data_IF_810972017602
#
_entry.id   IF_810972017602
#
_cell.length_a   1.000
_cell.length_b   1.000
_cell.length_c   1.000
_cell.angle_alpha   90.00
_cell.angle_beta   90.00
_cell.angle_gamma   90.00
#
_symmetry.space_group_name_H-M   'P 1'
#
loop_
_entity.id
_entity.type
_entity.pdbx_description
1 polymer ?
#
# COMPACT_ATOMS: atom_id res chain seq x y z
N UNK A 1 -8.25 7.79 -5.73
CA UNK A 1 -9.38 7.61 -5.44
C UNK A 1 -10.19 7.61 -6.70
N UNK A 2 -10.84 6.63 -6.52
CA UNK A 2 -11.97 6.62 -8.01
C UNK A 2 -13.28 7.57 -7.28
N UNK A 3 -13.83 8.48 -8.13
CA UNK A 3 -14.81 9.11 -8.11
C UNK A 3 -15.89 8.40 -7.86
N UNK A 4 -17.00 8.24 -7.19
CA UNK A 4 -18.10 7.30 -7.29
C UNK A 4 -18.49 7.70 -8.26
N UNK A 5 -19.96 7.42 -8.81
CA UNK A 5 -20.81 7.86 -9.69
C UNK A 5 -21.61 8.90 -9.14
N UNK A 6 -21.56 9.72 -8.27
CA UNK A 6 -22.43 10.66 -7.36
C UNK A 6 -21.12 11.54 -7.42
N UNK A 7 -19.75 11.47 -6.69
CA UNK A 7 -19.17 12.17 -7.11
C UNK A 7 -18.79 12.48 -8.63
N UNK A 8 -19.13 12.04 -9.37
CA UNK A 8 -18.53 11.71 -11.26
C UNK A 8 -19.88 12.73 -11.66
N UNK A 9 -21.15 12.57 -10.99
CA UNK A 9 -22.34 13.79 -11.37
C UNK A 9 -22.38 14.91 -10.81
N UNK A 10 -21.95 15.11 -9.27
CA UNK A 10 -21.44 16.34 -9.11
C UNK A 10 -20.56 16.99 -9.11
N UNK A 11 -18.96 16.48 -10.07
CA UNK A 11 -18.28 17.06 -10.49
C UNK A 11 -18.33 17.36 -12.29
N UNK A 12 -19.05 16.32 -12.59
CA UNK A 12 -19.56 16.36 -13.79
C UNK A 12 -20.67 18.04 -14.43
N UNK A 13 -21.54 18.42 -13.05
CA UNK A 13 -22.74 19.26 -12.46
C UNK A 13 -21.67 20.34 -12.46
N UNK A 14 -20.28 20.28 -12.06
CA UNK A 14 -19.71 21.20 -11.14
C UNK A 14 -18.49 21.90 -12.25
N UNK A 15 -17.85 21.09 -12.77
CA UNK A 15 -16.53 21.15 -13.36
C UNK A 15 -16.70 21.27 -15.17
N UNK A 16 -17.91 20.93 -15.92
CA UNK A 16 -18.21 21.50 -16.95
C UNK A 16 -19.21 22.67 -17.00
N UNK A 17 -18.31 24.12 -17.32
CA UNK A 17 -18.49 25.01 -17.68
C UNK A 17 -18.24 24.62 -19.12
N UNK A 18 -19.78 24.23 -19.80
CA UNK A 18 -20.01 24.15 -21.00
C UNK A 18 -19.69 25.56 -21.36
N UNK A 19 -18.92 25.88 -22.77
CA UNK A 19 -18.58 26.80 -23.45
C UNK A 19 -20.60 27.35 -23.59
N UNK A 20 -20.87 28.12 -23.66
CA UNK A 20 -22.24 29.28 -23.67
C UNK A 20 -22.80 29.14 -24.60
N UNK A 21 -22.93 27.94 -24.92
CA UNK A 21 -23.91 28.01 -26.43
C UNK A 21 -24.68 26.88 -25.79
N UNK A 22 -25.86 27.80 -26.42
CA UNK A 22 -27.64 27.50 -25.74
C UNK A 22 -27.66 25.90 -25.60
N UNK A 23 -27.68 25.82 -24.30
CA UNK A 23 -28.10 24.72 -23.24
C UNK A 23 -29.82 24.67 -23.77
N UNK A 24 -30.36 24.06 -24.51
CA UNK A 24 -31.65 24.57 -24.92
C UNK A 24 -31.98 23.58 -23.47
N UNK A 25 -33.02 24.71 -22.80
CA UNK A 25 -33.31 24.08 -21.77
C UNK A 25 -34.28 23.38 -21.76
N UNK A 26 -33.99 22.30 -20.43
CA UNK A 26 -35.01 20.78 -20.57
C UNK A 26 -36.24 20.91 -20.00
N UNK A 27 -36.98 20.75 -20.61
CA UNK A 27 -38.28 21.22 -20.39
C UNK A 27 -38.39 20.93 -18.79
N UNK A 28 -39.57 21.44 -18.02
CA UNK A 28 -39.45 21.59 -16.71
C UNK A 28 -39.77 20.20 -16.48
N UNK A 29 -39.80 19.43 -14.73
CA UNK A 29 -40.46 18.89 -14.68
C UNK A 29 -41.77 18.75 -14.07
N UNK A 30 -42.69 18.07 -14.49
CA UNK A 30 -44.02 18.01 -14.01
C UNK A 30 -44.34 18.63 -12.64
N UNK A 31 -45.22 19.30 -12.26
CA UNK A 31 -45.74 19.54 -10.76
C UNK A 31 -46.77 18.69 -10.80
N UNK A 32 -46.91 17.63 -9.62
CA UNK A 32 -47.25 16.79 -9.23
C UNK A 32 -48.62 17.04 -9.18
N UNK A 33 -49.76 16.62 -10.26
CA UNK A 33 -51.36 17.21 -10.02
C UNK A 33 -51.77 15.86 -9.00
N UNK A 34 -51.55 16.25 -7.38
CA UNK A 34 -52.64 15.80 -6.55
C UNK A 34 -50.97 14.83 -5.66
N UNK A 35 -51.56 13.86 -4.66
CA UNK A 35 -50.57 13.02 -3.94
C UNK A 35 -50.51 11.37 -4.32
N UNK A 36 -50.67 11.17 -5.64
CA UNK A 36 -51.06 9.50 -5.89
C UNK A 36 -49.04 9.30 -5.62
N UNK A 37 -48.93 8.17 -4.98
CA UNK A 37 -47.23 7.49 -4.93
C UNK A 37 -46.89 8.12 -6.06
N UNK A 38 -46.90 7.36 -7.63
CA UNK A 38 -46.91 7.37 -8.82
C UNK A 38 -46.89 8.22 -9.29
N UNK A 39 -47.42 9.53 -8.82
CA UNK A 39 -47.31 10.85 -9.49
C UNK A 39 -45.65 11.69 -8.38
N UNK A 40 -45.89 11.19 -7.92
CA UNK A 40 -44.96 12.17 -6.28
C UNK A 40 -43.52 11.63 -6.87
N UNK A 41 -43.83 10.26 -7.04
CA UNK A 41 -42.58 9.32 -7.56
C UNK A 41 -41.66 9.72 -8.94
N UNK A 42 -42.67 9.60 -9.79
CA UNK A 42 -42.24 10.41 -11.29
C UNK A 42 -41.39 11.80 -11.36
N UNK A 43 -42.21 12.62 -10.61
CA UNK A 43 -41.96 14.38 -10.18
C UNK A 43 -40.59 14.36 -9.37
N UNK A 44 -40.31 13.00 -8.84
CA UNK A 44 -38.98 13.18 -8.23
C UNK A 44 -37.68 12.37 -8.75
N UNK A 45 -38.38 11.60 -9.98
CA UNK A 45 -37.22 10.88 -10.53
C UNK A 45 -36.59 11.74 -11.93
N UNK A 46 -38.01 12.59 -12.51
CA UNK A 46 -37.40 13.69 -13.11
C UNK A 46 -36.67 14.96 -13.15
N UNK A 47 -37.07 15.07 -10.97
CA UNK A 47 -35.74 16.22 -11.13
C UNK A 47 -34.47 15.57 -10.76
N UNK A 48 -34.51 14.68 -10.74
CA UNK A 48 -33.07 13.79 -11.09
C UNK A 48 -32.34 13.46 -12.27
N UNK A 49 -33.60 13.44 -13.38
CA UNK A 49 -32.90 13.22 -14.32
C UNK A 49 -32.38 14.30 -15.24
N UNK A 50 -32.87 15.87 -14.84
CA UNK A 50 -32.51 17.12 -15.31
C UNK A 50 -31.79 17.53 -14.14
N UNK A 51 -30.96 16.76 -13.24
CA UNK A 51 -30.13 17.11 -11.84
C UNK A 51 -30.31 18.41 -11.32
N UNK A 52 -32.02 18.64 -11.37
CA UNK A 52 -32.37 19.91 -9.98
C UNK A 52 -32.45 18.96 -8.90
N UNK A 53 -31.18 19.01 -7.99
CA UNK A 53 -30.48 18.30 -6.62
C UNK A 53 -32.01 19.03 -5.45
N UNK A 54 -31.86 20.26 -5.83
CA UNK A 54 -32.42 20.80 -4.64
C UNK A 54 -34.16 20.59 -4.66
N UNK A 55 -34.49 20.20 -5.84
CA UNK A 55 -36.29 19.93 -5.96
C UNK A 55 -36.16 18.76 -5.96
N UNK A 56 -35.37 17.51 -6.56
CA UNK A 56 -35.14 16.34 -6.19
C UNK A 56 -35.41 16.14 -4.22
N UNK A 57 -34.71 16.29 -3.74
CA UNK A 57 -34.49 16.39 -2.39
C UNK A 57 -35.82 16.76 -1.72
N UNK A 58 -36.61 17.93 -2.28
CA UNK A 58 -37.87 18.12 -1.45
C UNK A 58 -38.89 17.08 -1.71
N UNK A 59 -39.10 16.85 -2.95
CA UNK A 59 -39.69 15.71 -4.04
C UNK A 59 -39.76 14.16 -3.69
N UNK A 60 -38.30 13.83 -3.26
CA UNK A 60 -38.00 12.52 -2.44
C UNK A 60 -38.43 12.74 -0.65
N UNK A 61 -38.36 13.91 -0.55
CA UNK A 61 -38.46 13.65 0.57
C UNK A 61 -40.64 13.96 1.25
N UNK A 62 -40.68 14.88 0.84
CA UNK A 62 -42.34 14.69 0.53
C UNK A 62 -43.42 12.93 0.46
N UNK A 63 -42.32 12.26 -0.90
CA UNK A 63 -42.75 11.09 -1.77
C UNK A 63 -42.61 10.48 -0.06
N UNK A 64 -41.69 9.96 0.47
CA UNK A 64 -41.16 8.99 1.64
C UNK A 64 -41.81 9.11 2.84
N UNK A 65 -42.52 10.63 2.57
CA UNK A 65 -43.29 11.04 4.17
C UNK A 65 -44.63 10.81 3.84
N UNK A 66 -45.26 11.18 2.53
CA UNK A 66 -46.54 10.37 2.40
C UNK A 66 -47.04 9.61 2.39
N UNK A 67 -46.19 8.43 1.38
CA UNK A 67 -45.95 7.13 1.42
C UNK A 67 -45.15 6.38 1.87
N UNK A 68 -44.81 6.03 3.59
CA UNK A 68 -44.15 5.67 4.17
C UNK A 68 -44.10 3.77 3.74
N UNK A 69 -45.15 3.62 3.18
CA UNK A 69 -45.56 2.22 3.05
C UNK A 69 -45.19 1.39 1.73
N UNK A 70 -45.16 2.67 0.98
CA UNK A 70 -44.65 1.98 -0.29
C UNK A 70 -43.00 1.27 -0.03
N UNK A 71 -43.40 0.39 -0.85
CA UNK A 71 -41.87 -0.21 -1.52
C UNK A 71 -40.85 0.62 -1.93
N UNK A 72 -40.77 1.72 -2.39
CA UNK A 72 -40.16 2.87 -3.33
C UNK A 72 -39.57 4.09 -2.30
N UNK A 73 -39.79 3.73 -0.68
CA UNK A 73 -39.96 4.92 0.28
C UNK A 73 -38.37 4.45 0.33
N UNK A 74 -38.25 3.35 0.71
CA UNK A 74 -37.08 2.73 0.57
C UNK A 74 -36.09 2.83 -0.23
N UNK A 75 -35.98 3.26 -1.53
CA UNK A 75 -35.53 3.94 -2.59
C UNK A 75 -34.93 5.18 -2.41
N UNK A 76 -36.10 5.65 -1.98
CA UNK A 76 -36.47 7.48 -1.76
C UNK A 76 -35.33 7.95 -0.53
N UNK A 77 -35.40 6.82 0.35
CA UNK A 77 -34.58 7.58 1.83
C UNK A 77 -33.15 7.04 0.95
N UNK A 78 -32.83 6.22 0.46
CA UNK A 78 -31.52 5.56 -0.31
C UNK A 78 -30.74 6.49 -0.86
N UNK A 79 -31.59 7.08 -2.04
CA UNK A 79 -31.43 8.41 -2.58
C UNK A 79 -31.18 10.21 -1.80
N UNK A 80 -32.12 10.15 -0.79
CA UNK A 80 -31.86 11.48 -0.02
C UNK A 80 -31.06 11.54 0.72
N UNK A 81 -30.31 10.22 1.66
CA UNK A 81 -29.27 10.37 1.94
C UNK A 81 -27.74 11.13 1.23
N UNK A 82 -27.32 10.34 0.27
CA UNK A 82 -26.20 11.12 -0.67
C UNK A 82 -26.84 12.57 -1.03
N UNK A 83 -28.05 12.61 -1.60
CA UNK A 83 -28.26 14.41 -1.65
C UNK A 83 -28.02 14.71 -1.10
N UNK A 84 -28.60 14.83 0.45
CA UNK A 84 -28.11 15.98 1.54
C UNK A 84 -26.78 16.27 1.83
N UNK A 85 -26.14 14.87 2.19
CA UNK A 85 -24.61 15.19 2.49
C UNK A 85 -24.18 15.79 1.26
N UNK A 86 -24.03 15.24 -0.32
CA UNK A 86 -23.83 16.36 -0.80
C UNK A 86 -23.94 17.68 -1.20
N UNK A 87 -25.39 18.55 -0.43
CA UNK A 87 -25.14 19.51 -0.17
C UNK A 87 -25.17 20.18 0.44
N UNK A 88 -24.15 19.37 1.76
CA UNK A 88 -23.60 19.68 3.18
C UNK A 88 -24.82 19.80 4.09
N UNK A 89 -25.39 19.04 3.80
CA UNK A 89 -26.75 19.03 5.08
C UNK A 89 -26.50 17.79 5.72
N UNK A 90 -25.65 17.36 6.27
CA UNK A 90 -25.16 16.23 7.29
C UNK A 90 -26.05 15.89 7.90
N UNK A 91 -26.76 17.09 8.69
CA UNK A 91 -27.42 16.85 9.57
C UNK A 91 -29.05 16.15 9.02
N UNK A 92 -29.34 17.06 8.21
CA UNK A 92 -30.20 16.19 7.49
C UNK A 92 -30.24 14.28 6.88
N UNK A 93 -29.11 14.36 6.29
CA UNK A 93 -28.69 13.18 5.78
C UNK A 93 -28.83 12.16 7.01
N UNK A 94 -28.27 12.67 7.93
CA UNK A 94 -28.42 11.70 9.33
C UNK A 94 -29.71 11.38 9.89
N UNK A 95 -30.59 12.18 10.23
CA UNK A 95 -31.96 12.24 10.09
C UNK A 95 -32.69 11.03 9.31
N UNK A 96 -32.51 11.30 8.20
CA UNK A 96 -32.98 10.69 7.12
C UNK A 96 -32.84 9.39 7.30
N UNK A 97 -30.92 8.87 7.43
CA UNK A 97 -30.59 7.51 7.82
C UNK A 97 -31.53 6.98 9.45
N UNK A 98 -31.49 7.54 9.94
CA UNK A 98 -32.22 7.29 11.34
C UNK A 98 -33.94 6.93 10.96
N UNK A 99 -34.29 7.53 10.34
CA UNK A 99 -35.77 7.09 9.78
C UNK A 99 -36.19 6.02 9.34
N UNK A 100 -35.24 5.78 8.17
CA UNK A 100 -34.92 4.41 7.20
C UNK A 100 -34.54 3.46 8.49
N UNK A 101 -33.22 3.83 9.40
CA UNK A 101 -33.19 2.46 10.18
C UNK A 101 -34.85 2.23 11.29
N UNK A 102 -35.24 2.83 11.67
CA UNK A 102 -36.10 2.92 12.75
C UNK A 102 -37.59 2.33 11.99
N UNK A 103 -37.87 2.56 10.36
CA UNK A 103 -38.87 2.51 10.02
C UNK A 103 -38.94 1.42 8.94
N UNK A 104 -37.66 0.60 9.34
CA UNK A 104 -37.55 -1.16 8.12
C UNK A 104 -36.43 -1.65 7.93
N UNK A 105 -36.57 -2.08 9.46
CA UNK A 105 -35.62 -3.46 10.32
C UNK A 105 -35.12 -4.63 9.61
N UNK A 106 -36.35 -4.69 9.01
CA UNK A 106 -35.97 -6.37 8.15
C UNK A 106 -35.12 -6.21 7.34
N UNK A 107 -34.06 -7.79 7.58
CA UNK A 107 -32.58 -7.96 6.62
C UNK A 107 -32.68 -7.51 5.76
N UNK A 108 -33.28 -7.38 4.54
CA UNK A 108 -33.39 -6.79 3.51
C UNK A 108 -33.04 -5.40 3.20
N UNK A 109 -33.94 -4.42 4.44
CA UNK A 109 -33.81 -3.42 4.28
C UNK A 109 -32.36 -2.72 5.31
N UNK A 110 -32.06 -3.62 6.14
CA UNK A 110 -30.48 -3.57 6.90
C UNK A 110 -29.56 -3.28 6.11
N UNK A 111 -29.18 -3.92 4.45
CA UNK A 111 -28.86 -3.78 3.19
C UNK A 111 -28.81 -2.80 2.58
N UNK A 112 -30.27 -2.21 2.63
CA UNK A 112 -30.62 -0.88 1.93
C UNK A 112 -29.85 0.39 3.31
N UNK A 113 -30.29 0.28 4.11
CA UNK A 113 -29.74 1.41 5.42
C UNK A 113 -28.26 1.26 5.18
N UNK A 114 -27.36 0.18 5.63
CA UNK A 114 -26.24 -0.03 5.30
C UNK A 114 -25.66 0.91 3.71
N UNK A 115 -26.57 0.70 3.09
CA UNK A 115 -25.64 1.72 1.60
C UNK A 115 -25.69 2.82 1.12
N UNK A 116 -27.00 3.71 2.35
CA UNK A 116 -26.88 4.94 2.30
C UNK A 116 -26.29 5.40 3.58
N UNK A 117 -25.54 4.82 4.62
CA UNK A 117 -24.89 4.62 5.29
C UNK A 117 -23.21 5.21 4.85
N UNK A 118 -22.88 3.87 3.89
CA UNK A 118 -22.24 4.07 3.14
C UNK A 118 -21.55 5.65 2.25
N UNK A 119 -22.93 5.74 1.71
CA UNK A 119 -23.02 6.72 0.62
C UNK A 119 -22.41 8.12 1.47
N UNK A 120 -23.15 8.17 3.54
CA UNK A 120 -23.06 9.52 3.60
C UNK A 120 -21.45 9.63 4.16
N UNK A 121 -20.22 8.14 4.25
CA UNK A 121 -19.29 8.04 5.00
C UNK A 121 -18.18 8.46 3.95
N UNK A 122 -18.92 8.10 2.68
CA UNK A 122 -17.69 8.74 1.39
C UNK A 122 -17.59 10.46 1.40
N UNK A 123 -18.64 11.23 1.74
CA UNK A 123 -18.89 12.83 1.92
C UNK A 123 -17.97 13.62 3.09
N UNK A 124 -17.36 12.27 4.15
CA UNK A 124 -16.59 12.86 5.00
C UNK A 124 -15.65 13.45 5.07
N UNK A 125 -14.99 14.64 5.36
CA UNK A 125 -14.00 15.30 3.96
C UNK A 125 -12.62 15.00 5.74
N UNK A 126 -12.79 15.09 6.59
CA UNK A 126 -12.24 15.02 7.62
C UNK A 126 -12.20 13.86 8.30
N UNK A 127 -10.70 13.12 8.47
CA UNK A 127 -10.61 11.98 8.82
C UNK A 127 -10.81 11.08 10.53
N UNK A 128 -11.09 12.22 11.18
CA UNK A 128 -11.42 11.98 12.31
C UNK A 128 -12.73 11.72 12.65
N UNK A 129 -13.61 12.44 11.96
CA UNK A 129 -15.01 12.18 11.56
C UNK A 129 -15.04 10.58 10.27
N UNK A 130 -14.09 10.82 9.54
CA UNK A 130 -14.35 9.30 8.85
C UNK A 130 -14.62 8.23 9.65
N UNK A 131 -12.90 8.53 10.44
CA UNK A 131 -12.88 7.06 11.22
C UNK A 131 -13.87 6.98 12.42
N UNK A 132 -14.83 7.69 12.81
CA UNK A 132 -16.11 7.88 13.97
C UNK A 132 -17.00 7.06 13.37
N UNK A 133 -17.47 7.66 12.07
CA UNK A 133 -18.39 7.05 11.26
C UNK A 133 -18.12 5.31 11.03
N UNK A 134 -16.86 5.39 10.16
CA UNK A 134 -16.86 4.15 9.98
C UNK A 134 -16.67 3.23 10.79
N UNK A 135 -16.66 3.55 12.30
CA UNK A 135 -16.72 2.89 13.42
C UNK A 135 -18.17 2.40 13.69
N UNK A 136 -18.95 3.24 14.07
CA UNK A 136 -20.06 3.51 14.20
C UNK A 136 -20.99 2.42 13.42
N UNK A 137 -20.81 2.42 11.75
CA UNK A 137 -20.65 1.47 10.99
C UNK A 137 -20.99 0.05 10.60
N UNK A 138 -19.61 -0.11 11.49
CA UNK A 138 -19.08 -1.37 11.57
C UNK A 138 -20.04 -2.13 13.06
N UNK A 139 -20.26 -0.72 14.20
CA UNK A 139 -20.97 -1.25 15.23
C UNK A 139 -22.33 -1.98 14.80
N UNK A 140 -23.01 -0.56 13.81
CA UNK A 140 -24.73 -1.21 13.80
C UNK A 140 -24.87 -1.78 12.77
N UNK A 141 -23.97 -2.43 11.76
CA UNK A 141 -24.03 -2.98 10.50
C UNK A 141 -22.94 -4.31 10.14
N UNK A 142 -21.98 -4.23 11.46
CA UNK A 142 -20.70 -5.48 10.82
C UNK A 142 -20.90 -7.00 10.79
N UNK A 143 -22.32 -7.51 11.55
CA UNK A 143 -22.83 -8.77 11.46
C UNK A 143 -24.06 -8.95 10.11
N UNK A 144 -24.62 -7.34 10.08
CA UNK A 144 -26.30 -7.64 9.13
C UNK A 144 -26.00 -7.23 8.08
N UNK A 145 -24.91 -6.28 7.44
CA UNK A 145 -25.12 -5.49 6.49
C UNK A 145 -24.70 -5.84 5.24
N UNK A 146 -24.77 -4.80 4.20
CA UNK A 146 -24.55 -5.61 2.66
C UNK A 146 -22.68 -5.95 3.04
N UNK A 147 -22.58 -7.43 2.56
CA UNK A 147 -21.09 -7.77 2.62
C UNK A 147 -20.10 -6.70 2.02
N UNK A 148 -20.41 -6.61 1.20
CA UNK A 148 -18.95 -5.81 0.40
C UNK A 148 -18.85 -4.85 1.19
N UNK A 149 -19.98 -3.85 1.45
CA UNK A 149 -19.63 -2.51 2.83
C UNK A 149 -19.40 -2.79 3.57
N UNK A 150 -19.29 -3.87 4.63
CA UNK A 150 -18.72 -4.61 5.69
C UNK A 150 -17.22 -5.18 5.37
N UNK A 151 -16.97 -5.24 4.49
CA UNK A 151 -15.25 -5.44 4.13
C UNK A 151 -14.68 -3.59 4.03
N UNK A 152 -15.50 -3.14 2.54
CA UNK A 152 -14.62 -1.70 2.65
C UNK A 152 -15.10 -0.81 3.93
N UNK A 153 -15.32 -1.04 4.98
CA UNK A 153 -15.70 -0.28 6.44
C UNK A 153 -14.30 -0.94 6.83
N UNK A 154 -14.58 -1.94 7.53
CA UNK A 154 -13.10 -2.81 8.15
C UNK A 154 -11.82 -2.00 7.38
N UNK A 155 -11.33 -2.53 6.31
CA UNK A 155 -10.46 -2.12 5.02
C UNK A 155 -10.00 -0.40 5.47
N UNK A 156 -11.32 0.37 5.52
CA UNK A 156 -10.78 1.52 5.30
C UNK A 156 -10.76 2.38 6.55
N UNK A 157 -11.38 1.51 7.66
CA UNK A 157 -11.04 1.91 9.02
C UNK A 157 -9.33 1.59 9.47
N UNK A 158 -9.16 0.10 9.29
CA UNK A 158 -7.82 -0.55 9.15
C UNK A 158 -6.68 0.86 8.57
N UNK A 159 -6.97 0.74 7.44
CA UNK A 159 -5.98 1.54 6.59
C UNK A 159 -6.04 3.35 7.52
N UNK A 160 -6.81 4.10 8.02
CA UNK A 160 -6.80 5.47 8.72
C UNK A 160 -6.21 5.26 10.18
N UNK A 161 -6.35 4.40 10.81
CA UNK A 161 -5.75 3.82 11.73
C UNK A 161 -4.42 3.49 12.21
N UNK A 162 -4.17 2.62 11.31
CA UNK A 162 -2.77 2.63 10.39
C UNK A 162 -2.14 3.47 9.97
N UNK A 163 -2.51 4.72 9.36
CA UNK A 163 -2.13 5.75 9.17
C UNK A 163 -1.49 6.69 9.80
N UNK A 164 -2.34 6.76 10.79
CA UNK A 164 -2.43 7.66 12.06
C UNK A 164 -1.23 7.21 13.09
N UNK A 165 -1.44 5.71 12.95
CA UNK A 165 -0.20 5.50 14.10
C UNK A 165 1.15 5.34 14.07
N UNK A 166 1.25 6.27 12.42
CA UNK A 166 2.37 7.25 12.73
C UNK A 166 2.67 8.35 13.33
N UNK A 167 3.76 8.08 14.22
CA UNK A 167 4.14 9.44 15.01
C UNK A 167 4.72 11.08 14.16
N UNK A 168 5.26 10.36 13.24
CA UNK A 168 6.19 11.19 12.25
C UNK A 168 5.39 11.07 10.55
N UNK A 169 4.93 11.84 9.64
CA UNK A 169 5.35 11.73 8.46
C UNK A 169 6.38 10.70 8.06
N UNK A 170 6.15 9.96 7.68
CA UNK A 170 7.59 9.35 6.97
C UNK A 170 6.96 9.43 5.54
N UNK A 171 7.95 8.61 4.71
CA UNK A 171 8.16 8.60 3.17
C UNK A 171 7.47 7.68 2.33
N UNK A 172 6.58 8.52 1.05
CA UNK A 172 5.59 7.33 0.82
C UNK A 172 4.77 6.30 1.14
N UNK A 173 3.90 6.51 2.26
CA UNK A 173 3.11 6.23 3.14
C UNK A 173 3.86 5.31 3.99
N UNK A 174 4.89 4.84 4.55
CA UNK A 174 5.81 4.22 5.52
C UNK A 174 5.34 5.09 6.16
N UNK A 175 5.50 4.40 7.84
CA UNK A 175 6.42 5.44 8.94
C UNK A 175 8.04 5.56 9.22
N UNK A 176 8.58 4.04 8.79
CA UNK A 176 10.00 4.31 8.76
C UNK A 176 10.25 5.18 7.42
N UNK A 177 11.55 6.40 7.71
CA UNK A 177 11.81 7.35 7.37
C UNK A 177 12.62 5.89 6.17
N UNK A 178 12.66 5.95 4.73
CA UNK A 178 13.62 5.46 4.15
C UNK A 178 15.18 6.03 4.41
N UNK A 179 15.90 4.91 4.50
CA UNK A 179 17.61 5.48 4.67
C UNK A 179 17.49 6.16 3.47
N UNK A 180 17.88 7.61 3.77
CA UNK A 180 18.24 8.26 2.77
C UNK A 180 19.69 7.73 2.15
N UNK A 181 19.04 7.16 0.72
CA UNK A 181 20.54 7.26 -0.25
C UNK A 181 21.76 6.94 0.36
N UNK A 182 22.12 6.11 1.12
CA UNK A 182 23.28 5.45 1.50
C UNK A 182 23.28 4.00 0.04
N UNK A 183 23.02 3.98 -0.56
CA UNK A 183 23.22 3.47 -1.91
C UNK A 183 24.35 4.32 -2.70
N UNK A 184 23.90 5.59 -2.96
CA UNK A 184 24.92 5.81 -4.01
C UNK A 184 26.04 6.38 -3.39
N UNK A 185 26.01 6.86 -2.13
CA UNK A 185 27.37 7.35 -1.45
C UNK A 185 28.17 5.87 -0.71
N UNK A 186 27.64 4.94 -0.51
CA UNK A 186 28.37 3.35 0.08
C UNK A 186 28.73 2.92 -1.27
N UNK A 187 27.94 2.61 -2.60
CA UNK A 187 28.22 2.09 -3.72
C UNK A 187 29.63 3.00 -4.47
N UNK A 188 29.06 4.78 -3.92
CA UNK A 188 30.42 5.48 -4.72
C UNK A 188 31.44 5.56 -4.25
N UNK A 189 31.22 5.77 -2.44
CA UNK A 189 32.46 5.27 -1.75
C UNK A 189 33.17 4.22 -1.65
N UNK A 190 32.54 3.32 -2.12
CA UNK A 190 32.99 2.42 -1.52
C UNK A 190 33.53 1.67 -2.85
N UNK A 191 33.12 2.31 -3.77
CA UNK A 191 34.19 2.60 -5.35
C UNK A 191 35.06 3.32 -5.19
N UNK A 192 35.06 4.50 -4.74
CA UNK A 192 35.59 5.66 -4.86
C UNK A 192 37.20 5.75 -4.17
N UNK A 193 36.74 5.10 -2.98
CA UNK A 193 37.87 4.88 -1.65
C UNK A 193 38.40 3.40 -1.39
N UNK A 194 38.87 2.65 -1.75
CA UNK A 194 39.92 2.05 -1.64
C UNK A 194 40.93 1.96 -0.89
N UNK A 195 41.36 3.27 -0.84
CA UNK A 195 42.42 4.07 -0.26
C UNK A 195 42.99 4.60 0.93
N UNK A 196 41.59 5.19 1.43
CA UNK A 196 41.49 6.06 2.45
C UNK A 196 40.44 5.86 3.53
N UNK A 197 40.89 5.71 4.73
CA UNK A 197 40.11 5.20 6.23
C UNK A 197 38.85 5.78 5.87
N UNK A 198 37.64 4.65 6.10
CA UNK A 198 36.38 4.90 6.08
C UNK A 198 36.30 4.84 8.02
N UNK A 199 36.32 6.62 8.64
CA UNK A 199 35.39 6.41 9.83
C UNK A 199 34.28 5.67 9.72
N UNK A 200 33.99 4.70 10.60
CA UNK A 200 32.85 4.50 11.53
C UNK A 200 31.53 5.65 11.22
N UNK A 201 29.93 4.98 10.32
CA UNK A 201 29.43 6.39 11.15
C UNK A 201 28.59 5.40 12.28
N UNK A 202 29.25 6.64 13.35
CA UNK A 202 28.41 6.62 14.77
C UNK A 202 27.02 5.75 14.39
N UNK A 203 26.55 5.09 15.43
CA UNK A 203 25.53 4.44 15.60
C UNK A 203 24.77 5.32 15.70
N UNK A 204 23.97 5.73 14.50
CA UNK A 204 22.96 6.46 14.57
C UNK A 204 21.66 6.64 15.83
N UNK A 205 21.38 7.69 15.91
CA UNK A 205 20.25 7.60 16.68
C UNK A 205 19.12 6.89 15.81
N UNK A 206 17.99 5.83 16.65
CA UNK A 206 17.19 4.90 16.37
C UNK A 206 16.55 5.53 15.32
N UNK A 207 15.79 4.98 13.76
CA UNK A 207 15.67 5.06 12.86
C UNK A 207 14.61 5.92 13.38
N UNK A 208 14.06 7.50 13.06
CA UNK A 208 12.76 8.14 13.15
C UNK A 208 11.66 6.95 12.21
N UNK A 209 10.20 6.97 13.20
CA UNK A 209 8.99 6.36 12.27
C UNK A 209 8.67 5.50 13.32
N UNK A 210 8.36 5.50 14.84
CA UNK A 210 7.89 5.18 15.48
C UNK A 210 6.53 4.98 15.20
N UNK A 211 5.53 3.71 15.55
CA UNK A 211 4.22 3.58 15.37
C UNK A 211 3.80 3.50 17.14
N UNK A 212 2.32 4.32 16.98
CA UNK A 212 2.07 4.40 17.90
C UNK A 212 0.97 2.43 18.13
N UNK A 213 1.73 1.71 18.75
CA UNK A 213 1.83 0.01 19.34
C UNK A 213 0.54 -0.16 18.52
N UNK A 214 -0.97 0.96 19.94
CA UNK A 214 -2.65 0.38 20.12
C UNK A 214 -3.03 0.44 18.83
N UNK A 215 -2.89 1.83 18.33
CA UNK A 215 -3.22 2.12 16.62
C UNK A 215 -3.02 1.38 15.36
N UNK A 216 -1.50 0.99 15.72
CA UNK A 216 -1.23 -0.05 14.62
C UNK A 216 -1.52 -1.07 14.75
N UNK A 217 -1.74 -1.86 16.27
CA UNK A 217 -2.69 -3.37 16.56
C UNK A 217 -4.14 -3.21 15.77
N UNK A 218 -4.84 -2.21 15.95
CA UNK A 218 -6.27 -1.94 16.02
C UNK A 218 -6.42 -1.43 14.44
N UNK A 219 -5.52 -1.09 13.95
CA UNK A 219 -5.50 -1.07 12.21
C UNK A 219 -5.54 -2.22 11.82
N UNK A 220 -4.41 -3.53 12.36
CA UNK A 220 -4.06 -4.45 11.52
C UNK A 220 -5.42 -4.98 11.73
N UNK A 221 -6.09 -5.43 13.33
CA UNK A 221 -6.40 -6.10 13.50
C UNK A 221 -7.99 -5.86 12.82
N UNK A 222 -8.49 -4.60 11.68
CA UNK A 222 -9.71 -4.42 11.44
C UNK A 222 -9.21 -4.64 9.57
N UNK A 223 -7.93 -4.65 9.70
CA UNK A 223 -7.53 -5.02 7.95
C UNK A 223 -7.70 -6.38 7.59
N UNK A 224 -7.28 -7.34 9.08
CA UNK A 224 -7.27 -8.97 8.65
C UNK A 224 -8.99 -8.72 8.92
N UNK A 225 -9.80 -8.47 9.65
CA UNK A 225 -11.25 -8.89 9.86
C UNK A 225 -11.59 -8.61 8.13
N UNK A 226 -11.45 -7.65 7.44
CA UNK A 226 -11.60 -7.42 6.14
C UNK A 226 -11.41 -8.68 5.17
N UNK A 227 -9.88 -9.07 5.53
CA UNK A 227 -9.61 -10.36 4.63
C UNK A 227 -10.74 -11.41 5.16
N UNK A 228 -10.56 -11.83 6.65
CA UNK A 228 -11.97 -12.89 7.17
C UNK A 228 -13.55 -12.85 6.42
N UNK A 229 -13.87 -11.32 6.85
CA UNK A 229 -15.32 -11.48 6.52
C UNK A 229 -15.27 -12.03 4.87
N UNK A 230 -14.46 -11.83 4.12
CA UNK A 230 -14.19 -12.05 2.52
C UNK A 230 -13.89 -13.45 2.14
N UNK A 231 -13.77 -14.17 2.88
CA UNK A 231 -13.66 -15.61 3.35
C UNK A 231 -15.47 -16.44 3.85
N UNK A 232 -15.78 -15.48 4.46
CA UNK A 232 -17.24 -16.06 4.75
C UNK A 232 -18.20 -16.09 3.02
N UNK A 233 -18.81 -17.55 3.63
CA UNK A 233 -19.68 -18.05 2.81
C UNK A 233 -21.16 -17.13 2.22
N UNK A 234 -21.62 -16.60 3.11
CA UNK A 234 -22.93 -15.23 3.07
C UNK A 234 -21.89 -14.71 2.09
N UNK A 235 -20.86 -13.58 2.52
CA UNK A 235 -20.45 -12.83 1.24
C UNK A 235 -19.75 -13.68 0.16
N UNK A 236 -19.46 -14.76 -0.48
CA UNK A 236 -19.50 -15.17 -1.70
C UNK A 236 -20.55 -15.68 -2.85
N UNK A 237 -21.75 -15.52 -1.57
CA UNK A 237 -23.26 -15.30 -2.42
C UNK A 237 -23.83 -14.24 -2.56
N UNK A 238 -23.62 -13.09 -1.56
CA UNK A 238 -24.22 -12.02 -1.45
C UNK A 238 -23.30 -11.05 -2.89
N UNK A 239 -21.97 -11.11 -3.32
CA UNK A 239 -21.45 -10.48 -3.97
C UNK A 239 -21.98 -10.66 -5.86
N UNK A 240 -22.91 -10.46 -5.79
CA UNK A 240 -24.23 -10.51 -7.73
C UNK A 240 -23.56 -9.38 -8.36
N UNK A 241 -23.26 -8.46 -8.06
CA UNK A 241 -23.05 -6.96 -8.56
C UNK A 241 -21.17 -6.89 -8.84
N UNK A 242 -20.97 -6.42 -9.98
CA UNK A 242 -20.24 -6.03 -10.62
C UNK A 242 -19.27 -5.04 -9.85
N UNK A 243 -19.91 -3.90 -9.49
CA UNK A 243 -19.58 -2.95 -8.17
C UNK A 243 -19.34 -3.16 -7.33
N UNK A 244 -20.23 -4.54 -6.25
CA UNK A 244 -19.80 -5.13 -5.04
C UNK A 244 -18.56 -5.64 -5.07
N UNK A 245 -18.64 -6.01 -6.40
CA UNK A 245 -17.05 -7.09 -6.61
C UNK A 245 -15.86 -5.98 -6.83
N UNK A 246 -16.05 -5.11 -7.20
CA UNK A 246 -14.89 -4.18 -7.66
C UNK A 246 -14.87 -3.49 -6.24
N UNK A 247 -16.05 -2.89 -5.54
CA UNK A 247 -15.25 -2.49 -4.06
C UNK A 247 -14.52 -3.37 -3.11
N UNK A 248 -15.00 -5.19 -3.12
CA UNK A 248 -14.26 -5.97 -2.74
C UNK A 248 -12.86 -6.03 -3.08
N UNK A 249 -12.79 -5.85 -4.09
CA UNK A 249 -11.05 -6.08 -4.34
C UNK A 249 -10.29 -5.43 -4.28
N UNK A 250 -10.89 -3.55 -4.26
CA UNK A 250 -10.06 -2.64 -3.87
C UNK A 250 -10.02 -2.46 -2.71
N UNK A 251 -10.95 -2.97 -1.41
CA UNK A 251 -10.61 -3.20 -0.18
C UNK A 251 -9.34 -3.82 0.21
N UNK A 252 -9.70 -5.40 -0.17
CA UNK A 252 -8.62 -6.47 0.04
C UNK A 252 -7.15 -6.14 -0.64
N UNK A 253 -7.26 -5.50 -1.67
CA UNK A 253 -5.89 -4.77 -2.18
C UNK A 253 -5.45 -3.72 -1.20
N UNK A 254 -5.85 -3.20 -0.57
CA UNK A 254 -5.86 -2.09 0.79
C UNK A 254 -5.32 -3.02 2.15
N UNK A 255 -6.20 -3.57 2.36
CA UNK A 255 -5.53 -4.71 3.93
C UNK A 255 -4.38 -5.53 3.47
N UNK A 256 -4.40 -6.33 2.36
CA UNK A 256 -3.25 -7.03 2.12
C UNK A 256 -2.01 -6.05 1.90
N UNK A 257 -1.82 -4.54 1.11
CA UNK A 257 -1.10 -3.84 1.61
C UNK A 257 -0.35 -3.26 2.91
N UNK A 258 -1.42 -3.00 3.85
CA UNK A 258 -1.03 -2.55 4.67
C UNK A 258 -0.73 -3.34 5.67
N UNK A 259 -0.99 -4.76 5.22
CA UNK A 259 -0.63 -5.70 6.66
C UNK A 259 0.80 -6.41 5.77
N UNK A 260 0.97 -5.88 4.76
CA UNK A 260 2.38 -6.32 4.28
C UNK A 260 3.41 -5.33 4.59
N UNK A 261 2.69 -4.03 4.88
CA UNK A 261 3.49 -2.93 4.86
C UNK A 261 4.20 -2.99 6.06
N UNK A 262 2.86 -3.66 7.25
CA UNK A 262 3.31 -3.36 8.61
C UNK A 262 4.17 -4.70 9.16
N UNK A 263 4.95 -5.95 8.29
CA UNK A 263 5.95 -6.77 8.10
C UNK A 263 7.42 -6.50 7.62
N UNK A 264 6.73 -5.27 6.20
CA UNK A 264 8.05 -4.64 6.01
C UNK A 264 8.40 -3.97 7.01
N UNK A 265 7.70 -3.06 7.68
CA UNK A 265 8.72 -1.88 8.50
C UNK A 265 8.84 -2.78 10.01
N UNK A 266 8.19 -3.86 9.71
CA UNK A 266 9.02 -4.65 11.11
C UNK A 266 10.12 -5.22 10.46
N UNK A 267 10.44 -6.20 9.27
CA UNK A 267 11.67 -6.81 8.64
C UNK A 267 12.91 -5.19 8.79
N UNK A 268 12.54 -4.09 8.35
CA UNK A 268 13.43 -3.07 8.44
C UNK A 268 13.93 -2.16 9.59
N UNK A 269 13.14 -2.66 10.96
CA UNK A 269 13.16 -2.45 12.15
C UNK A 269 14.47 -3.41 12.58
N UNK A 270 14.16 -5.08 12.45
CA UNK A 270 15.16 -6.19 12.93
C UNK A 270 16.23 -5.56 12.45
N UNK A 271 16.75 -4.94 11.30
CA UNK A 271 17.58 -4.71 10.50
C UNK A 271 18.65 -6.27 10.01
N UNK A 272 19.77 -6.13 9.34
CA UNK A 272 20.49 -7.31 9.64
C UNK A 272 20.38 -8.30 10.82
N UNK A 273 20.88 -9.89 11.29
CA UNK A 273 20.76 -10.44 12.06
C UNK A 273 22.39 -10.18 12.66
N UNK A 274 22.48 -9.83 14.12
CA UNK A 274 23.62 -9.29 14.73
C UNK A 274 25.10 -10.10 14.11
N UNK A 275 25.03 -11.05 14.40
CA UNK A 275 25.63 -12.62 13.63
C UNK A 275 26.18 -11.61 12.24
N UNK A 276 25.41 -10.63 11.40
CA UNK A 276 26.23 -10.40 10.48
C UNK A 276 27.14 -8.92 10.96
N UNK A 277 27.12 -8.39 12.20
CA UNK A 277 27.74 -7.33 12.58
C UNK A 277 29.07 -7.48 13.10
N UNK A 278 30.06 -8.27 12.65
CA UNK A 278 31.00 -8.14 13.08
C UNK A 278 31.64 -6.77 12.62
N UNK A 279 32.15 -6.09 14.19
CA UNK A 279 33.12 -4.82 13.99
C UNK A 279 34.34 -4.98 13.10
N UNK A 280 34.79 -4.99 12.35
CA UNK A 280 36.42 -4.49 12.04
C UNK A 280 37.22 -3.92 13.10
N UNK A 281 36.80 -3.13 14.00
CA UNK A 281 37.71 -2.75 15.12
C UNK A 281 38.15 -3.83 16.19
N UNK A 282 37.11 -4.84 16.41
CA UNK A 282 37.42 -5.71 17.12
C UNK A 282 38.68 -6.64 17.06
N UNK A 283 38.96 -6.80 15.38
CA UNK A 283 39.53 -7.91 14.87
C UNK A 283 41.34 -7.32 14.80
N UNK A 284 41.20 -5.62 14.74
CA UNK A 284 42.46 -4.84 14.73
C UNK A 284 43.92 -5.18 15.30
N UNK A 285 43.15 -5.50 16.72
CA UNK A 285 44.62 -5.82 17.62
C UNK A 285 45.48 -6.95 18.05
N UNK A 286 44.53 -8.32 17.22
CA UNK A 286 44.80 -9.63 17.39
C UNK A 286 45.48 -9.90 15.63
N UNK A 287 45.58 -9.62 14.93
CA UNK A 287 45.70 -9.60 13.35
C UNK A 287 47.02 -9.53 12.97
N UNK A 288 48.15 -9.52 13.88
CA UNK A 288 49.75 -10.06 13.43
C UNK A 288 49.94 -11.47 12.71
N UNK A 289 49.18 -12.13 13.29
CA UNK A 289 49.77 -13.59 12.76
C UNK A 289 48.63 -14.35 11.37
N UNK A 290 49.09 -14.87 10.40
CA UNK A 290 48.78 -15.54 9.55
C UNK A 290 47.56 -16.63 10.17
N UNK A 291 47.76 -17.24 11.10
CA UNK A 291 46.20 -18.13 11.50
C UNK A 291 45.27 -17.41 11.94
N UNK A 292 45.46 -15.80 12.50
CA UNK A 292 43.98 -15.16 12.57
C UNK A 292 43.41 -14.55 11.17
N UNK A 293 43.92 -14.75 10.28
CA UNK A 293 43.65 -14.87 8.55
C UNK A 293 42.69 -15.36 8.36
N UNK A 294 42.68 -16.62 8.63
CA UNK A 294 42.17 -17.92 8.02
C UNK A 294 40.70 -18.10 9.14
N UNK A 295 40.36 -17.47 10.17
CA UNK A 295 39.63 -17.64 11.40
C UNK A 295 39.07 -16.55 10.82
N UNK A 296 39.59 -15.19 10.21
CA UNK A 296 39.08 -14.07 9.86
C UNK A 296 37.72 -14.30 8.17
N UNK A 297 38.33 -15.41 7.09
CA UNK A 297 38.43 -15.69 6.39
C UNK A 297 37.02 -16.57 6.39
N UNK A 298 37.10 -17.77 7.30
CA UNK A 298 35.80 -18.48 8.38
C UNK A 298 34.61 -17.70 8.69
N UNK A 299 35.24 -16.61 9.81
CA UNK A 299 33.64 -15.88 10.19
C UNK A 299 32.42 -15.08 9.10
N UNK A 300 33.40 -14.46 8.23
CA UNK A 300 33.50 -13.24 7.35
C UNK A 300 32.39 -14.50 6.52
N UNK A 301 32.65 -15.65 5.48
CA UNK A 301 31.59 -16.62 5.09
C UNK A 301 30.75 -17.10 5.78
N UNK A 302 30.91 -17.27 7.07
CA UNK A 302 29.71 -17.46 8.61
C UNK A 302 28.29 -16.57 8.31
N UNK A 303 28.88 -15.21 8.47
CA UNK A 303 28.08 -14.26 7.94
C UNK A 303 27.82 -13.53 6.73
N UNK A 304 28.50 -14.25 5.60
CA UNK A 304 27.56 -14.77 4.09
C UNK A 304 27.14 -15.42 4.18
N UNK A 305 27.04 -16.47 4.76
CA UNK A 305 25.95 -17.45 4.38
C UNK A 305 24.79 -17.70 5.17
N UNK A 306 24.91 -16.44 6.69
CA UNK A 306 23.67 -16.35 7.43
C UNK A 306 22.78 -15.03 6.65
N UNK A 307 23.72 -13.94 6.01
CA UNK A 307 23.49 -13.12 5.05
C UNK A 307 22.50 -13.50 3.93
N UNK A 308 22.69 -14.85 3.47
CA UNK A 308 22.40 -15.20 2.17
C UNK A 308 21.23 -16.14 2.58
N UNK A 309 21.17 -16.96 3.78
CA UNK A 309 20.12 -17.87 4.54
C UNK A 309 19.32 -16.81 4.85
N UNK A 310 19.54 -15.51 5.26
CA UNK A 310 18.56 -14.30 5.73
C UNK A 310 17.78 -14.14 3.93
N UNK A 311 18.42 -13.49 3.14
CA UNK A 311 17.93 -13.55 1.89
C UNK A 311 16.95 -14.31 1.52
N UNK A 312 17.57 -15.71 1.93
CA UNK A 312 16.77 -16.89 1.27
C UNK A 312 15.27 -16.81 2.34
N UNK A 313 15.39 -16.18 3.48
CA UNK A 313 14.38 -16.21 4.50
C UNK A 313 12.92 -16.59 3.93
N UNK A 314 12.40 -17.50 4.87
CA UNK A 314 10.34 -17.49 4.50
C UNK A 314 10.16 -16.07 4.60
N UNK A 315 10.94 -15.07 5.06
CA UNK A 315 9.79 -14.09 5.83
C UNK A 315 10.09 -12.86 4.46
N UNK A 316 10.86 -13.08 3.36
CA UNK A 316 11.32 -12.02 2.80
C UNK A 316 10.04 -12.55 1.35
N UNK A 317 9.97 -13.93 1.25
CA UNK A 317 9.28 -14.58 0.25
C UNK A 317 7.89 -14.52 0.36
N UNK A 318 7.49 -14.54 2.09
CA UNK A 318 6.12 -13.92 2.48
C UNK A 318 5.73 -12.63 2.36
N UNK A 319 6.45 -11.60 2.31
CA UNK A 319 6.32 -10.04 2.01
C UNK A 319 6.04 -10.05 0.25
N UNK A 320 7.31 -10.53 -0.21
CA UNK A 320 7.10 -10.67 -1.52
C UNK A 320 5.53 -11.25 -2.32
N UNK A 321 5.23 -12.21 -1.67
CA UNK A 321 4.03 -13.19 -1.80
C UNK A 321 2.85 -12.30 -1.41
N UNK A 322 2.91 -11.53 -0.10
CA UNK A 322 2.33 -10.63 0.34
C UNK A 322 1.68 -9.42 -0.93
N UNK A 323 2.88 -8.71 -1.25
CA UNK A 323 2.80 -7.29 -2.36
C UNK A 323 2.25 -8.18 -3.84
N UNK A 324 2.64 -9.38 -3.93
CA UNK A 324 1.98 -9.83 -5.16
C UNK A 324 0.62 -9.91 -5.51
N UNK A 325 -0.32 -10.40 -3.99
CA UNK A 325 -1.14 -10.28 -3.91
C UNK A 325 -2.19 -8.67 -4.11
N UNK A 326 -1.92 -8.22 -3.38
CA UNK A 326 -1.59 -6.36 -4.00
C UNK A 326 -1.74 -6.07 -5.35
N UNK A 327 -0.91 -6.78 -6.15
CA UNK A 327 -0.54 -6.03 -7.45
C UNK A 327 -1.64 -7.24 -8.17
N UNK A 328 -1.93 -8.29 -8.09
CA UNK A 328 -3.05 -9.40 -8.79
C UNK A 328 -4.40 -9.02 -8.37
N UNK A 329 -4.58 -7.60 -7.74
CA UNK A 329 -5.69 -7.26 -7.35
C UNK A 329 -6.31 -6.35 -8.11
N UNK A 330 -5.22 -5.98 -8.64
CA UNK A 330 -5.42 -5.19 -10.24
C UNK A 330 -5.75 -3.32 -9.55
N UNK A 331 -5.46 -2.75 -8.56
CA UNK A 331 -5.40 -1.23 -8.19
C UNK A 331 -4.43 -0.77 -8.49
N UNK A 332 -4.77 0.61 -9.31
CA UNK A 332 -3.65 0.90 -10.02
C UNK A 332 -2.45 1.38 -8.96
N UNK A 333 -2.64 2.46 -7.91
CA UNK A 333 -1.98 3.03 -7.15
C UNK A 333 -1.46 1.85 -6.43
N UNK A 334 -2.34 0.90 -5.68
CA UNK A 334 -2.01 -0.22 -4.63
C UNK A 334 -0.93 -0.84 -5.22
N UNK A 335 -0.92 -1.39 -6.48
CA UNK A 335 -0.16 -2.19 -7.29
C UNK A 335 0.97 -1.80 -7.40
N UNK A 336 1.32 -0.26 -8.13
CA UNK A 336 2.54 0.59 -7.76
C UNK A 336 3.61 0.54 -6.76
N UNK A 337 2.42 0.87 -5.41
CA UNK A 337 3.11 1.20 -4.10
C UNK A 337 3.73 0.09 -3.87
N UNK A 338 2.98 -1.58 -4.17
CA UNK A 338 3.14 -3.06 -3.84
C UNK A 338 4.89 -3.09 -4.75
N UNK A 339 4.65 -3.00 -6.12
CA UNK A 339 6.15 -3.16 -6.96
C UNK A 339 6.83 -2.06 -6.25
N UNK A 340 6.95 -1.19 -6.01
CA UNK A 340 7.63 -0.04 -5.16
C UNK A 340 8.41 -0.93 -4.06
N UNK A 341 7.63 -1.25 -3.35
CA UNK A 341 7.88 -2.00 -1.86
C UNK A 341 8.79 -3.42 -1.63
N UNK A 342 8.22 -4.54 -2.76
CA UNK A 342 9.04 -5.36 -3.57
C UNK A 342 10.63 -4.44 -4.03
N UNK A 343 10.72 -3.91 -5.19
CA UNK A 343 11.65 -3.28 -5.82
C UNK A 343 12.30 -2.62 -4.37
N UNK A 344 12.07 -2.11 -3.36
CA UNK A 344 12.65 -1.66 -1.76
C UNK A 344 13.30 -2.94 -1.21
N UNK A 345 12.59 -3.80 -0.85
CA UNK A 345 13.29 -4.93 -0.13
C UNK A 345 14.46 -5.81 -1.27
N UNK A 346 14.23 -5.93 -2.05
CA UNK A 346 15.47 -6.90 -3.39
C UNK A 346 16.88 -5.49 -3.12
N UNK A 347 16.28 -4.22 -2.97
CA UNK A 347 17.46 -3.41 -3.39
C UNK A 347 18.16 -2.89 -1.39
N UNK A 348 17.38 -3.65 -0.36
CA UNK A 348 17.84 -3.11 1.04
C UNK A 348 18.54 -4.78 1.16
N UNK A 349 17.93 -5.68 0.90
CA UNK A 349 18.41 -6.94 0.43
C UNK A 349 20.14 -7.09 -0.22
N UNK A 350 20.04 -6.25 -1.52
CA UNK A 350 21.26 -6.38 -2.37
C UNK A 350 22.38 -5.86 -1.54
N UNK A 351 21.68 -3.97 -1.31
CA UNK A 351 22.78 -3.18 -0.55
C UNK A 351 23.68 -4.02 0.89
N UNK A 352 22.81 -4.94 1.56
CA UNK A 352 22.95 -5.68 2.77
C UNK A 352 24.56 -6.30 2.09
N UNK A 353 24.35 -7.10 1.50
CA UNK A 353 24.84 -8.02 1.00
C UNK A 353 26.56 -7.31 0.37
N UNK A 354 26.30 -6.44 -0.30
CA UNK A 354 27.34 -5.49 -0.78
C UNK A 354 27.84 -4.70 -0.04
N UNK A 355 27.17 -4.02 1.32
CA UNK A 355 27.73 -3.32 1.88
C UNK A 355 28.91 -3.51 3.32
N UNK A 356 29.34 -5.19 3.26
CA UNK A 356 29.89 -5.31 4.33
C UNK A 356 31.52 -4.81 4.20
N UNK A 357 31.62 -3.76 4.98
CA UNK A 357 32.86 -3.07 4.83
C UNK A 357 34.47 -3.94 5.15
N UNK A 358 34.35 -4.97 5.55
CA UNK A 358 35.64 -5.58 6.22
C UNK A 358 36.15 -6.26 5.05
N UNK A 359 35.69 -6.37 3.77
CA UNK A 359 36.69 -7.41 2.76
C UNK A 359 37.16 -6.90 1.65
N UNK A 360 36.37 -5.53 1.59
CA UNK A 360 37.07 -4.60 0.51
C UNK A 360 38.90 -4.11 0.40
N UNK A 361 38.97 -4.04 1.48
CA UNK A 361 40.38 -3.96 1.95
C UNK A 361 41.14 -4.82 1.82
N UNK A 362 40.51 -6.51 1.84
CA UNK A 362 41.50 -7.47 1.89
C UNK A 362 41.71 -7.77 0.16
N UNK A 363 40.85 -7.37 -0.72
CA UNK A 363 40.92 -7.64 -2.03
C UNK A 363 41.52 -7.07 -2.93
N UNK A 364 42.30 -6.32 -2.39
CA UNK A 364 43.26 -5.90 -3.29
C UNK A 364 44.78 -6.04 -2.53
N UNK A 365 44.75 -6.88 -1.98
CA UNK A 365 45.90 -7.69 -0.70
C UNK A 365 45.85 -8.87 -1.07
N UNK A 366 45.34 -9.40 -1.29
CA UNK A 366 45.02 -10.96 -1.25
C UNK A 366 44.12 -11.69 -2.63
N UNK A 367 44.77 -12.68 -3.25
CA UNK A 367 43.35 -13.33 -4.16
C UNK A 367 42.09 -14.11 -3.97
N UNK A 368 42.29 -14.62 -2.20
CA UNK A 368 41.23 -14.75 -1.56
C UNK A 368 40.00 -14.13 -1.66
N UNK A 369 40.48 -12.95 -1.45
CA UNK A 369 39.36 -11.62 -1.02
C UNK A 369 38.63 -11.07 -2.47
N UNK A 370 39.28 -11.18 -3.97
CA UNK A 370 38.64 -11.28 -5.03
C UNK A 370 37.14 -12.50 -5.17
N UNK A 371 38.16 -13.25 -5.18
CA UNK A 371 36.57 -14.56 -4.80
C UNK A 371 35.81 -14.43 -4.12
N UNK A 372 36.11 -14.04 -3.18
CA UNK A 372 35.16 -14.00 -1.97
C UNK A 372 33.83 -12.90 -2.22
N UNK A 373 34.63 -11.50 -3.02
CA UNK A 373 33.92 -10.49 -3.33
C UNK A 373 33.48 -11.03 -4.48
N UNK A 374 33.60 -11.85 -5.42
CA UNK A 374 32.67 -12.61 -6.37
C UNK A 374 31.65 -13.61 -6.32
N UNK A 375 32.15 -14.32 -5.25
CA UNK A 375 30.98 -15.25 -4.60
C UNK A 375 29.76 -13.90 -3.84
N UNK A 376 30.38 -12.98 -3.32
CA UNK A 376 29.03 -12.04 -2.78
C UNK A 376 28.19 -11.58 -3.89
N UNK A 377 29.11 -11.01 -5.01
CA UNK A 377 28.30 -10.36 -6.42
C UNK A 377 27.27 -11.45 -6.81
N UNK A 378 27.52 -12.89 -6.36
CA UNK A 378 26.85 -13.98 -7.11
C UNK A 378 25.26 -14.10 -6.15
N UNK A 379 25.44 -13.67 -5.02
CA UNK A 379 24.03 -13.62 -4.24
C UNK A 379 23.43 -12.50 -4.29
N UNK A 380 24.09 -11.63 -4.02
CA UNK A 380 23.57 -10.10 -4.50
C UNK A 380 22.90 -9.94 -5.23
N UNK A 381 23.40 -10.30 -7.17
CA UNK A 381 23.23 -10.19 -8.58
C UNK A 381 21.67 -10.51 -8.77
N UNK A 382 20.67 -11.35 -8.22
CA UNK A 382 19.80 -12.00 -8.26
C UNK A 382 18.84 -11.01 -7.56
N UNK A 383 19.08 -10.40 -6.61
CA UNK A 383 18.26 -8.91 -5.60
C UNK A 383 18.24 -7.71 -6.63
N UNK A 384 19.63 -7.30 -6.88
CA UNK A 384 19.82 -5.87 -7.78
C UNK A 384 18.56 -6.22 -9.00
N UNK A 385 18.79 -7.59 -10.07
CA UNK A 385 18.34 -7.96 -11.06
C UNK A 385 16.83 -7.84 -10.81
N UNK A 386 16.54 -8.38 -9.47
CA UNK A 386 15.21 -8.20 -9.34
C UNK A 386 14.50 -6.60 -8.83
N UNK A 387 15.33 -6.20 -7.94
CA UNK A 387 14.98 -5.08 -7.68
C UNK A 387 14.27 -4.07 -9.03
N UNK A 388 15.34 -3.77 -10.15
CA UNK A 388 15.15 -3.46 -11.16
C UNK A 388 13.85 -3.69 -12.00
N UNK A 389 13.84 -5.10 -12.16
CA UNK A 389 12.58 -5.49 -12.69
C UNK A 389 11.02 -4.90 -11.68
N UNK A 390 11.13 -4.78 -10.85
CA UNK A 390 10.18 -3.99 -9.95
C UNK A 390 9.75 -2.83 -10.02
N UNK A 391 10.78 -1.81 -9.92
CA UNK A 391 10.86 -1.09 -10.37
C UNK A 391 10.41 -0.36 -11.57
N UNK A 392 10.78 -1.22 -12.87
CA UNK A 392 10.34 -1.31 -14.25
C UNK A 392 8.97 -1.83 -14.12
N UNK A 393 8.45 -2.52 -13.52
CA UNK A 393 6.67 -2.94 -13.50
C UNK A 393 6.27 -2.07 -12.51
N UNK A 394 6.64 -0.82 -11.47
CA UNK A 394 5.89 0.29 -11.01
C UNK A 394 5.98 0.80 -12.13
N UNK A 395 6.76 1.30 -12.76
CA UNK A 395 7.08 2.47 -13.53
C UNK A 395 6.26 2.14 -15.07
N UNK A 396 5.81 1.28 -15.32
CA UNK A 396 4.58 0.31 -16.24
C UNK A 396 3.03 0.84 -15.65
N UNK A 397 2.95 0.46 -14.37
CA UNK A 397 1.90 0.77 -13.78
C UNK A 397 1.70 2.17 -13.79
N UNK A 398 2.55 3.04 -13.23
CA UNK A 398 2.31 4.43 -13.38
C UNK A 398 2.00 5.15 -14.37
N UNK A 399 2.19 4.47 -15.54
CA UNK A 399 2.22 5.14 -16.90
C UNK A 399 0.99 5.04 -17.57
N UNK A 400 0.80 3.73 -17.61
CA UNK A 400 -1.11 3.09 -17.95
C UNK A 400 -2.26 3.75 -17.12
N UNK A 401 -1.83 4.80 -15.87
CA UNK A 401 -2.74 5.16 -14.81
C UNK A 401 -2.48 6.34 -14.42
N UNK A 402 -3.17 7.39 -14.78
CA UNK A 402 -3.21 8.81 -14.54
C UNK A 402 -3.25 9.19 -13.24
N UNK A 403 -3.68 8.15 -11.63
CA UNK A 403 -3.79 8.26 -10.53
C UNK A 403 -2.97 7.66 -9.58
N UNK A 404 -1.69 8.02 -11.12
CA UNK A 404 -0.50 6.77 -9.81
C UNK A 404 0.88 7.91 -10.14
N UNK A 405 0.57 9.14 -11.07
CA UNK A 405 1.68 9.87 -10.94
C UNK A 405 2.59 10.68 -9.28
N UNK A 406 2.12 10.55 -8.39
CA UNK A 406 2.92 10.66 -7.46
C UNK A 406 4.02 9.23 -7.19
N UNK A 407 3.36 7.97 -7.24
CA UNK A 407 4.20 7.14 -7.47
C UNK A 407 5.52 7.10 -8.51
N UNK A 408 4.98 7.59 -9.95
CA UNK A 408 5.22 7.60 -11.17
C UNK A 408 7.15 8.08 -10.49
N UNK A 409 7.05 9.26 -9.75
CA UNK A 409 8.65 9.58 -9.28
C UNK A 409 9.40 8.24 -9.01
N UNK A 410 9.07 8.34 -7.53
CA UNK A 410 9.49 7.22 -6.95
C UNK A 410 10.16 6.24 -7.24
N UNK A 411 9.35 5.63 -8.46
CA UNK A 411 9.61 4.53 -9.41
C UNK A 411 10.96 4.84 -10.63
N UNK A 412 11.23 6.09 -10.75
CA UNK A 412 12.11 6.51 -11.62
C UNK A 412 12.83 6.59 -11.05
N UNK A 413 12.97 7.55 -9.88
CA UNK A 413 13.58 7.46 -8.79
C UNK A 413 14.72 6.78 -8.23
N UNK A 414 14.26 5.33 -8.12
CA UNK A 414 14.55 3.88 -7.46
C UNK A 414 15.20 3.45 -8.76
N UNK A 415 15.24 3.59 -10.12
CA UNK A 415 15.58 2.99 -11.22
C UNK A 415 16.93 4.01 -11.39
N UNK A 416 16.82 4.91 -11.32
CA UNK A 416 18.47 5.60 -11.40
C UNK A 416 18.96 5.33 -10.84
N UNK A 417 18.32 5.24 -9.39
CA UNK A 417 19.54 4.74 -8.06
C UNK A 417 20.62 3.34 -8.38
N UNK A 418 19.69 2.17 -8.89
CA UNK A 418 20.22 0.95 -9.22
C UNK A 418 21.04 1.29 -10.80
N UNK A 419 20.55 2.05 -11.57
CA UNK A 419 20.94 2.63 -12.99
C UNK A 419 22.31 3.03 -12.63
N UNK A 420 22.92 4.11 -12.35
CA UNK A 420 23.35 5.03 -12.15
C UNK A 420 25.20 3.99 -12.05
N UNK A 421 24.78 2.73 -11.05
CA UNK A 421 25.46 1.65 -10.91
C UNK A 421 26.19 1.14 -11.89
N UNK A 422 25.53 1.14 -13.51
CA UNK A 422 26.11 0.73 -14.97
C UNK A 422 26.88 1.32 -15.10
N UNK A 423 27.16 2.90 -15.02
CA UNK A 423 27.82 3.76 -16.12
C UNK A 423 29.68 3.59 -15.57
N UNK A 424 29.74 2.64 -14.37
CA UNK A 424 31.09 2.11 -14.25
C UNK A 424 31.17 0.89 -14.35
N UNK A 425 30.99 0.23 -15.66
CA UNK A 425 31.50 -0.87 -16.32
C UNK A 425 33.14 -1.80 -15.63
N UNK A 426 33.54 -1.00 -14.89
CA UNK A 426 34.83 -1.23 -14.51
C UNK A 426 34.98 -2.16 -13.35
N UNK A 427 33.28 -2.73 -12.82
CA UNK A 427 33.53 -3.31 -11.53
C UNK A 427 32.41 -4.37 -11.27
N UNK A 428 31.96 -4.96 -12.70
CA UNK A 428 32.06 -6.66 -13.06
C UNK A 428 32.67 -6.91 -13.77
N UNK A 429 33.25 -7.45 -13.67
CA UNK A 429 33.84 -8.36 -15.09
C UNK A 429 33.17 -9.25 -15.90
N UNK A 430 33.22 -8.50 -17.12
CA UNK A 430 32.45 -9.75 -18.17
C UNK A 430 32.40 -11.03 -18.00
N UNK A 431 31.42 -11.62 -18.15
CA UNK A 431 31.30 -13.38 -17.65
C UNK A 431 31.81 -14.00 -18.42
N UNK A 432 32.96 -13.61 -18.99
CA UNK A 432 33.72 -14.98 -19.78
C UNK A 432 35.08 -15.21 -19.59
N UNK A 433 35.90 -14.73 -18.87
CA UNK A 433 37.44 -14.75 -18.28
C UNK A 433 37.39 -15.41 -17.06
N UNK A 434 36.87 -16.99 -17.02
CA UNK A 434 37.64 -17.63 -15.98
C UNK A 434 38.78 -17.59 -15.79
N UNK A 435 39.93 -17.50 -15.00
CA UNK A 435 41.18 -18.24 -15.55
C UNK A 435 41.68 -19.99 -15.23
N UNK A 436 41.47 -20.68 -16.22
CA UNK A 436 41.01 -21.81 -16.47
C UNK A 436 42.34 -22.95 -15.21
N UNK A 437 42.45 -22.46 -14.48
CA UNK A 437 43.08 -23.38 -13.59
C UNK A 437 43.69 -22.77 -12.39
N UNK A 438 43.47 -23.52 -10.99
CA UNK A 438 43.35 -23.25 -9.58
C UNK A 438 44.79 -23.88 -9.61
N UNK A 439 45.54 -22.93 -9.00
CA UNK A 439 47.27 -22.76 -8.30
C UNK A 439 46.37 -23.82 -6.81
N UNK A 440 46.93 -24.96 -6.70
CA UNK A 440 47.04 -25.89 -5.57
C UNK A 440 47.72 -25.35 -4.70
N UNK A 441 46.64 -24.69 -3.33
CA UNK A 441 47.50 -24.80 -2.60
C UNK A 441 46.46 -25.35 -1.59
N UNK A 442 47.03 -26.49 -0.75
CA UNK A 442 46.20 -27.80 -0.31
C UNK A 442 45.65 -26.99 1.12
N UNK A 443 44.74 -26.88 1.23
CA UNK A 443 43.69 -26.54 2.51
C UNK A 443 42.72 -27.61 1.62
N UNK A 444 42.86 -29.07 2.23
CA UNK A 444 41.59 -29.70 2.43
C UNK A 444 40.10 -29.24 3.63
N UNK A 445 39.06 -28.81 3.16
CA UNK A 445 38.62 -28.11 3.74
C UNK A 445 37.45 -29.56 4.03
N UNK A 446 36.97 -30.13 4.80
CA UNK A 446 36.10 -31.21 5.38
C UNK A 446 34.91 -30.54 4.97
N UNK A 447 34.61 -31.38 4.41
CA UNK A 447 32.35 -30.97 4.21
C UNK A 447 31.90 -31.98 5.19
N UNK A 448 30.92 -31.75 6.24
CA UNK A 448 29.99 -32.44 6.94
C UNK A 448 28.97 -31.94 6.75
#
# INVERSE_FOLDING_TARGET
MHATPLQVLITFALTLGAPAGAVEASPPCPTPRGESADALWRAAQCSLDVVDVPEAVTRLRRFATVHPEDPRSVQAYERLVPLLAGLGDHKGARAVLRALERKHLRALRVVAASRAAWAHLELAGDDEIRRAELQAFLDAYGETGAPALRIAAAASLGELLWQRSCVEDGDAYGCVARPEAAPEAATAAATATCSDTLKQPASGPPPPGAREPALADAGASQLQRAIDLSQESSVKRGLQRAEDRALVQASLAKAEFHLAQRDFERLLRRGLPPEVWYSASQVSSELADPEGQDQRVLVELRSARALAAFAQAEELRALERGYARVIARGQPTLSALAATRVAQLHQHVASSLLGVPSLRGAASRTPWAAEYCEAFAAYARPHVRAAIAAFGQCHAFAERHRGAAAVKKTCLDGQDSLGRGRSRPELLPAAGELPTKPRRAGVQLDVD
#
